data_IF_186615637379
#
_entry.id   IF_186615637379
#
_cell.length_a   1.000
_cell.length_b   1.000
_cell.length_c   1.000
_cell.angle_alpha   90.00
_cell.angle_beta   90.00
_cell.angle_gamma   90.00
#
_symmetry.space_group_name_H-M   'P 1'
#
loop_
_entity.id
_entity.type
_entity.pdbx_description
1 polymer ?
#
# COMPACT_ATOMS: atom_id res chain seq x y z
N UNK A 1 -18.10 48.85 73.83
CA UNK A 1 -18.88 49.05 72.70
C UNK A 1 -18.06 48.36 71.43
N UNK A 2 -19.79 47.30 71.35
CA UNK A 2 -20.00 46.33 70.59
C UNK A 2 -19.87 46.63 68.96
N UNK A 3 -18.81 45.63 68.36
CA UNK A 3 -18.59 45.94 66.88
C UNK A 3 -18.37 45.02 66.39
N UNK A 4 -19.55 44.16 65.58
CA UNK A 4 -19.96 42.90 65.07
C UNK A 4 -19.47 43.00 63.65
N UNK A 5 -18.27 41.73 63.21
CA UNK A 5 -18.17 41.83 62.36
C UNK A 5 -18.74 40.77 61.63
N UNK A 6 -18.69 41.31 59.62
CA UNK A 6 -20.29 40.07 59.05
C UNK A 6 -19.37 38.97 58.38
N UNK A 7 -20.28 38.08 58.89
CA UNK A 7 -20.57 36.76 57.97
C UNK A 7 -20.20 36.69 56.49
N UNK A 8 -19.30 36.14 56.25
CA UNK A 8 -19.02 36.21 54.15
C UNK A 8 -19.95 34.78 54.34
N UNK A 9 -21.07 34.85 53.17
CA UNK A 9 -21.82 33.59 52.73
C UNK A 9 -21.30 33.73 51.33
N UNK A 10 -21.07 32.20 51.21
CA UNK A 10 -21.06 31.90 49.83
C UNK A 10 -19.65 31.15 48.98
N UNK A 11 -19.84 29.33 49.32
CA UNK A 11 -19.27 28.92 48.18
C UNK A 11 -20.06 28.36 46.98
N UNK A 12 -19.84 28.98 45.78
CA UNK A 12 -20.60 28.65 44.98
C UNK A 12 -20.36 26.54 44.67
N UNK A 13 -20.93 26.19 44.52
CA UNK A 13 -20.61 24.57 44.35
C UNK A 13 -20.11 24.59 42.71
N UNK A 14 -19.04 23.97 42.43
CA UNK A 14 -18.64 23.85 40.99
C UNK A 14 -19.51 23.20 40.00
N UNK A 15 -19.38 24.11 39.18
CA UNK A 15 -20.46 23.43 37.49
C UNK A 15 -20.06 22.12 37.48
N UNK A 16 -20.96 21.17 37.70
CA UNK A 16 -20.67 19.99 37.00
C UNK A 16 -21.45 20.19 35.74
N UNK A 17 -20.72 20.52 34.48
CA UNK A 17 -21.46 20.47 32.85
C UNK A 17 -20.50 20.53 32.28
N UNK A 18 -20.42 19.29 31.19
CA UNK A 18 -19.58 19.59 30.32
C UNK A 18 -19.70 17.39 29.76
N UNK A 19 -19.19 16.29 30.71
CA UNK A 19 -19.12 15.33 30.03
C UNK A 19 -19.33 14.57 29.49
N UNK A 20 -21.08 14.57 30.38
CA UNK A 20 -21.97 13.79 29.35
C UNK A 20 -22.36 13.76 28.00
N UNK A 21 -22.44 15.27 27.20
CA UNK A 21 -22.48 15.44 26.45
C UNK A 21 -21.34 14.84 25.21
N UNK A 22 -20.37 15.15 25.60
CA UNK A 22 -19.07 14.35 24.70
C UNK A 22 -18.85 12.94 24.34
N UNK A 23 -19.59 12.36 25.68
CA UNK A 23 -19.26 10.72 25.12
C UNK A 23 -20.64 10.55 24.38
N UNK A 24 -21.29 10.89 24.09
CA UNK A 24 -22.74 10.61 23.40
C UNK A 24 -22.07 10.97 21.92
N UNK A 25 -21.21 12.34 22.05
CA UNK A 25 -21.19 13.17 20.65
C UNK A 25 -19.87 12.11 19.90
N UNK A 26 -19.15 11.65 20.80
CA UNK A 26 -17.76 11.00 20.56
C UNK A 26 -18.74 9.43 20.08
N UNK A 27 -19.48 8.68 20.56
CA UNK A 27 -20.18 7.58 20.52
C UNK A 27 -21.02 7.22 18.70
N UNK A 28 -21.63 8.96 18.58
CA UNK A 28 -22.37 8.98 17.79
C UNK A 28 -21.25 8.98 16.40
N UNK A 29 -19.98 10.12 16.36
CA UNK A 29 -19.03 9.91 15.45
C UNK A 29 -18.34 8.84 15.05
N UNK A 30 -17.74 8.48 16.10
CA UNK A 30 -17.61 6.82 16.27
C UNK A 30 -18.40 5.83 15.07
N UNK A 31 -19.57 5.56 15.87
CA UNK A 31 -20.86 4.71 14.72
C UNK A 31 -20.71 5.16 13.38
N UNK A 32 -21.07 6.62 13.16
CA UNK A 32 -21.36 7.40 12.13
C UNK A 32 -19.88 6.88 10.76
N UNK A 33 -18.67 6.97 11.17
CA UNK A 33 -17.52 6.41 10.72
C UNK A 33 -17.48 5.24 10.42
N UNK A 34 -17.60 4.34 11.46
CA UNK A 34 -17.79 3.02 11.01
C UNK A 34 -19.07 2.68 10.21
N UNK A 35 -19.93 2.99 10.13
CA UNK A 35 -20.93 2.29 9.02
C UNK A 35 -20.67 3.19 7.90
N UNK A 36 -20.02 4.44 7.78
CA UNK A 36 -19.85 4.70 6.36
C UNK A 36 -18.26 4.33 6.19
N UNK A 37 -17.75 3.89 6.42
CA UNK A 37 -16.01 3.31 6.04
C UNK A 37 -16.47 1.55 6.25
N UNK A 38 -17.41 0.99 6.75
CA UNK A 38 -17.77 -0.45 6.42
C UNK A 38 -18.36 -0.83 5.25
N UNK A 39 -18.72 0.00 4.21
CA UNK A 39 -19.33 -0.43 3.01
C UNK A 39 -18.31 -0.47 2.20
N UNK A 40 -17.63 0.97 2.53
CA UNK A 40 -16.12 1.45 1.71
C UNK A 40 -15.05 1.31 2.86
N UNK A 41 -14.06 0.45 2.74
CA UNK A 41 -13.22 0.49 3.19
C UNK A 41 -12.21 2.15 2.96
N UNK A 42 -11.58 2.63 4.06
CA UNK A 42 -10.58 3.60 3.33
C UNK A 42 -9.34 2.55 2.74
N UNK A 43 -8.86 3.07 1.58
CA UNK A 43 -7.37 2.09 1.46
C UNK A 43 -6.51 3.64 1.64
N UNK A 44 -5.34 2.72 2.43
CA UNK A 44 -4.06 3.55 3.03
C UNK A 44 -2.56 2.78 2.16
N UNK A 45 -1.99 3.64 2.14
CA UNK A 45 -0.91 3.02 1.50
C UNK A 45 0.46 3.24 2.92
N UNK A 46 0.61 2.08 2.99
CA UNK A 46 2.59 2.26 3.69
C UNK A 46 3.50 2.46 3.30
N UNK A 47 3.89 3.55 2.69
CA UNK A 47 4.70 3.60 1.92
C UNK A 47 6.45 3.58 2.93
N UNK A 48 7.56 2.84 2.09
CA UNK A 48 9.18 2.54 2.68
C UNK A 48 9.78 2.90 1.98
N UNK A 49 11.22 3.52 2.51
CA UNK A 49 12.24 3.68 1.46
C UNK A 49 12.76 2.18 1.08
N UNK A 50 13.63 1.69 -0.02
CA UNK A 50 14.61 0.65 -0.18
C UNK A 50 15.35 0.48 1.03
N UNK A 51 16.03 1.14 1.60
CA UNK A 51 16.85 0.45 2.77
C UNK A 51 15.86 -0.80 3.40
N UNK A 52 14.49 -0.77 2.77
CA UNK A 52 13.97 -1.89 4.24
C UNK A 52 14.83 -3.20 3.77
N UNK A 53 14.73 -3.54 2.36
CA UNK A 53 15.41 -4.50 1.69
C UNK A 53 16.62 -5.17 2.74
N UNK A 54 17.60 -4.17 2.82
CA UNK A 54 19.02 -4.33 3.63
C UNK A 54 19.01 -4.61 4.90
N UNK A 55 17.94 -4.52 5.66
CA UNK A 55 17.18 -4.43 6.88
C UNK A 55 16.16 -4.71 6.87
N UNK A 56 14.77 -5.98 7.36
CA UNK A 56 13.77 -5.32 7.42
C UNK A 56 13.28 -5.00 8.67
N UNK A 57 13.53 -5.96 9.64
CA UNK A 57 13.47 -5.71 11.35
C UNK A 57 14.03 -3.59 11.61
N UNK A 58 14.68 -2.91 10.87
CA UNK A 58 14.89 -1.63 11.34
C UNK A 58 13.53 -0.93 11.02
N UNK A 59 13.50 -1.26 9.99
CA UNK A 59 12.07 -0.12 9.20
C UNK A 59 10.96 -0.37 9.50
N UNK A 60 10.85 -1.57 10.62
CA UNK A 60 9.41 -1.90 11.35
C UNK A 60 9.00 -1.55 12.23
N UNK A 61 9.62 -0.74 12.83
CA UNK A 61 9.25 0.15 13.83
C UNK A 61 9.16 1.94 13.82
N UNK A 62 9.73 2.32 12.47
CA UNK A 62 9.08 3.72 12.08
C UNK A 62 7.74 3.23 11.27
N UNK A 63 7.51 2.20 10.56
CA UNK A 63 6.45 1.94 10.25
C UNK A 63 5.44 1.47 10.72
N UNK A 64 4.97 1.48 12.08
CA UNK A 64 4.32 0.36 13.39
C UNK A 64 4.03 2.32 13.75
N UNK A 65 5.09 3.18 13.66
CA UNK A 65 4.53 4.71 14.18
C UNK A 65 3.91 5.60 13.68
N UNK A 66 4.26 5.18 12.46
CA UNK A 66 3.71 6.03 11.23
C UNK A 66 2.24 5.28 11.23
N UNK A 67 1.65 4.22 11.04
CA UNK A 67 0.52 3.43 11.15
C UNK A 67 -0.45 4.06 12.33
N UNK A 68 0.37 3.88 13.58
CA UNK A 68 -0.41 4.50 14.51
C UNK A 68 -0.58 5.63 14.44
N UNK A 69 0.02 6.75 14.72
CA UNK A 69 -0.44 8.09 13.86
C UNK A 69 -1.67 8.81 13.25
N UNK A 70 -1.41 7.02 12.20
CA UNK A 70 -2.50 7.49 11.22
C UNK A 70 -3.92 7.21 11.82
N UNK A 71 -3.80 5.86 12.73
CA UNK A 71 -4.93 5.33 13.30
C UNK A 71 -5.55 6.38 14.99
N UNK A 72 -4.48 7.00 15.26
CA UNK A 72 -4.82 7.91 15.88
C UNK A 72 -5.74 8.91 15.91
N UNK A 73 -5.60 9.36 14.73
CA UNK A 73 -6.19 10.57 13.90
C UNK A 73 -7.87 10.25 13.38
N UNK A 74 -7.59 8.67 12.87
CA UNK A 74 -9.15 8.34 12.27
C UNK A 74 -9.48 7.13 13.97
N UNK A 75 -10.14 7.18 14.32
CA UNK A 75 -10.84 6.47 15.17
C UNK A 75 -12.54 5.96 15.00
N UNK A 76 -12.21 4.11 15.10
CA UNK A 76 -13.32 4.05 14.47
C UNK A 76 -13.61 3.69 12.99
N UNK A 77 -12.38 3.59 12.05
CA UNK A 77 -12.93 4.03 11.00
C UNK A 77 -11.97 2.17 10.27
N UNK A 78 -12.45 1.66 9.39
CA UNK A 78 -12.52 0.66 8.91
C UNK A 78 -11.70 1.01 7.79
N UNK A 79 -10.38 -0.07 7.09
CA UNK A 79 -9.42 0.29 6.32
C UNK A 79 -8.86 -0.76 6.13
N UNK A 80 -8.21 -0.86 4.77
CA UNK A 80 -7.12 -1.86 3.75
C UNK A 80 -5.92 -1.17 3.59
N UNK A 81 -5.18 -1.86 3.96
CA UNK A 81 -3.64 -1.41 3.76
C UNK A 81 -2.78 -1.87 2.42
N UNK A 82 -2.44 -0.94 1.84
CA UNK A 82 -1.28 -1.47 0.55
C UNK A 82 -0.01 -0.99 1.42
N UNK A 83 0.92 -2.40 0.92
CA UNK A 83 2.07 -1.92 1.52
C UNK A 83 2.93 -1.78 0.27
N UNK A 84 3.80 -1.00 0.31
CA UNK A 84 5.42 -0.96 -0.59
C UNK A 84 5.78 -2.17 -0.74
N UNK A 85 6.17 -2.22 -1.83
CA UNK A 85 6.82 -3.49 -2.53
C UNK A 85 8.39 -3.82 -1.81
N UNK A 86 8.63 -3.15 -0.96
CA UNK A 86 9.81 -3.45 -0.53
C UNK A 86 9.59 -4.13 0.95
N UNK A 87 8.37 -4.29 1.52
CA UNK A 87 7.65 -4.94 2.31
C UNK A 87 7.40 -5.96 2.36
N UNK A 88 7.32 -6.68 0.89
CA UNK A 88 6.69 -7.60 -0.05
C UNK A 88 7.67 -8.88 -0.36
N UNK A 89 7.59 -10.16 -0.47
CA UNK A 89 8.22 -11.21 -1.41
C UNK A 89 6.77 -11.33 -2.54
N UNK A 90 7.07 -11.22 -3.93
CA UNK A 90 6.06 -11.41 -4.80
C UNK A 90 6.49 -12.59 -5.42
N UNK A 91 5.66 -13.10 -6.14
CA UNK A 91 5.42 -14.32 -7.27
C UNK A 91 4.17 -14.28 -8.58
N UNK A 92 4.59 -14.75 -9.49
CA UNK A 92 3.18 -15.11 -10.18
C UNK A 92 3.17 -16.31 -10.87
N UNK A 93 1.87 -16.69 -10.82
CA UNK A 93 1.91 -18.43 -11.11
C UNK A 93 0.75 -18.06 -12.42
N UNK A 94 0.38 -19.02 -12.93
CA UNK A 94 -1.04 -19.37 -14.17
C UNK A 94 -1.96 -19.24 -12.95
N UNK A 95 -3.26 -18.87 -13.90
CA UNK A 95 -4.22 -18.92 -12.84
C UNK A 95 -5.00 -20.06 -12.64
N UNK A 96 -4.75 -21.52 -13.46
CA UNK A 96 -4.93 -22.85 -13.50
C UNK A 96 -4.43 -23.43 -12.64
N UNK A 97 -3.40 -22.73 -11.74
CA UNK A 97 -2.79 -23.75 -10.95
C UNK A 97 -3.57 -23.58 -9.40
N UNK A 98 -3.24 -24.93 -8.85
CA UNK A 98 -4.25 -24.65 -7.26
C UNK A 98 -3.07 -23.79 -6.31
N UNK A 99 -3.57 -23.59 -5.27
CA UNK A 99 -3.04 -22.36 -4.55
C UNK A 99 -1.72 -23.40 -3.90
N UNK A 100 -1.65 -24.73 -3.20
CA UNK A 100 -0.84 -25.40 -3.20
C UNK A 100 0.63 -25.35 -4.14
N UNK A 101 0.23 -25.00 -5.41
CA UNK A 101 1.08 -25.25 -6.44
C UNK A 101 1.91 -23.97 -6.44
N UNK A 102 1.13 -23.01 -6.51
CA UNK A 102 1.79 -21.50 -6.81
C UNK A 102 2.41 -20.91 -5.41
N UNK A 103 2.24 -21.78 -4.50
CA UNK A 103 2.83 -21.68 -3.42
C UNK A 103 4.45 -22.32 -3.47
N UNK A 104 4.42 -23.24 -3.84
CA UNK A 104 5.78 -24.60 -4.06
C UNK A 104 6.59 -23.44 -5.28
N UNK A 105 6.10 -22.71 -6.43
CA UNK A 105 6.34 -22.48 -7.03
C UNK A 105 7.56 -21.19 -6.19
N UNK A 106 6.19 -20.07 -5.58
CA UNK A 106 6.76 -18.98 -5.01
C UNK A 106 7.72 -19.01 -4.25
N UNK A 107 8.21 -20.28 -3.21
CA UNK A 107 9.17 -20.35 -2.64
C UNK A 107 10.45 -21.00 -3.10
N UNK A 108 10.40 -21.54 -4.38
CA UNK A 108 11.29 -21.83 -5.51
C UNK A 108 12.05 -20.70 -5.81
N UNK A 109 11.04 -19.90 -5.98
CA UNK A 109 11.62 -18.19 -7.12
C UNK A 109 12.38 -17.83 -5.82
N UNK A 110 11.90 -17.85 -4.63
CA UNK A 110 12.45 -16.64 -3.45
C UNK A 110 13.85 -17.46 -3.16
N UNK A 111 13.84 -18.75 -2.53
CA UNK A 111 15.15 -19.29 -2.39
C UNK A 111 16.13 -19.10 -3.43
N UNK A 112 15.72 -19.04 -4.85
CA UNK A 112 16.52 -18.97 -5.80
C UNK A 112 17.06 -17.45 -6.30
N UNK A 113 16.38 -16.81 -6.03
CA UNK A 113 16.56 -15.15 -6.56
C UNK A 113 16.83 -14.51 -4.94
N UNK A 114 16.67 -14.65 -3.84
CA UNK A 114 16.39 -14.07 -2.41
C UNK A 114 17.37 -15.28 -1.66
N UNK A 115 17.88 -16.16 -2.02
CA UNK A 115 18.61 -16.73 -0.73
C UNK A 115 17.95 -17.22 0.29
N UNK A 116 16.47 -16.98 -0.16
CA UNK A 116 15.74 -17.26 1.63
C UNK A 116 15.19 -18.62 1.61
N UNK A 117 15.74 -19.44 3.14
CA UNK A 117 15.34 -20.79 3.05
C UNK A 117 13.96 -20.90 3.56
N UNK A 118 13.63 -22.17 2.52
CA UNK A 118 11.99 -22.24 3.23
C UNK A 118 11.39 -22.41 4.31
N UNK A 119 12.50 -22.85 5.32
CA UNK A 119 12.53 -22.82 6.96
C UNK A 119 12.19 -21.39 7.20
N UNK A 120 12.96 -20.67 6.64
CA UNK A 120 12.81 -19.22 7.52
C UNK A 120 11.24 -18.78 6.63
N UNK A 121 11.32 -18.84 5.70
CA UNK A 121 9.98 -18.37 4.87
C UNK A 121 8.75 -18.87 5.68
N UNK A 122 8.31 -19.98 5.76
CA UNK A 122 7.53 -20.61 6.73
C UNK A 122 7.54 -20.54 8.31
N UNK A 123 8.32 -19.82 9.18
CA UNK A 123 8.76 -19.42 10.19
C UNK A 123 8.68 -17.79 10.70
N UNK A 124 9.06 -17.24 9.18
CA UNK A 124 8.45 -15.62 9.60
C UNK A 124 8.03 -14.57 8.56
N UNK A 125 7.44 -15.49 7.96
CA UNK A 125 6.13 -14.98 6.62
C UNK A 125 4.84 -15.66 6.42
N UNK A 126 4.18 -14.71 6.61
CA UNK A 126 2.93 -15.18 6.30
C UNK A 126 2.42 -15.29 4.68
N UNK A 127 2.10 -15.77 4.21
CA UNK A 127 2.09 -16.06 2.78
C UNK A 127 0.45 -16.28 2.14
N UNK A 128 0.44 -15.64 1.50
CA UNK A 128 -1.38 -15.66 0.86
C UNK A 128 -1.38 -14.96 -0.95
N UNK A 129 -2.03 -16.41 -1.75
CA UNK A 129 -2.77 -16.56 -2.88
C UNK A 129 -3.61 -15.53 -3.13
N UNK A 130 -3.65 -14.86 -4.11
CA UNK A 130 -4.34 -13.86 -4.48
C UNK A 130 -5.00 -13.97 -5.90
N UNK A 131 -5.74 -14.70 -6.03
CA UNK A 131 -6.24 -14.93 -7.61
C UNK A 131 -6.78 -13.81 -8.35
N UNK A 132 -6.39 -13.84 -9.77
CA UNK A 132 -6.49 -12.61 -10.84
C UNK A 132 -7.24 -13.57 -11.62
N UNK A 133 -8.41 -12.50 -12.49
CA UNK A 133 -8.80 -13.19 -13.69
C UNK A 133 -8.18 -14.21 -14.10
N UNK A 134 -7.02 -14.09 -14.61
CA UNK A 134 -6.02 -14.75 -15.62
C UNK A 134 -4.75 -15.24 -15.34
N UNK A 135 -4.57 -14.37 -13.57
CA UNK A 135 -3.21 -15.01 -12.69
C UNK A 135 -3.26 -15.34 -11.48
N UNK A 136 -2.21 -15.83 -10.53
CA UNK A 136 -2.64 -15.90 -9.41
C UNK A 136 -0.88 -15.76 -8.74
N UNK A 137 -1.56 -14.07 -8.20
CA UNK A 137 -0.15 -13.82 -7.81
C UNK A 137 -0.02 -13.94 -6.19
N UNK A 138 1.15 -14.39 -5.88
CA UNK A 138 1.79 -15.75 -4.29
C UNK A 138 2.08 -13.66 -3.59
N UNK A 139 1.84 -13.80 -2.15
CA UNK A 139 2.73 -12.69 -1.71
C UNK A 139 3.01 -13.10 -0.75
N UNK A 140 4.30 -13.10 -0.10
CA UNK A 140 4.41 -12.79 1.64
C UNK A 140 4.55 -12.03 2.11
N UNK A 141 4.60 -11.16 3.41
CA UNK A 141 4.73 -10.16 4.24
C UNK A 141 5.41 -11.31 5.60
N UNK A 142 6.41 -10.14 5.92
CA UNK A 142 6.94 -10.46 7.84
C UNK A 142 5.79 -10.60 8.65
N UNK A 143 5.74 -11.60 9.32
CA UNK A 143 4.85 -12.02 10.06
C UNK A 143 4.56 -10.77 11.31
N UNK A 144 5.95 -10.64 11.89
CA UNK A 144 5.91 -9.67 13.17
C UNK A 144 5.06 -7.83 12.55
N UNK A 145 5.41 -7.84 11.24
CA UNK A 145 5.05 -6.47 10.58
C UNK A 145 3.06 -6.87 10.70
N UNK A 146 2.97 -7.88 10.08
CA UNK A 146 0.91 -8.06 9.88
C UNK A 146 0.87 -8.24 11.64
N UNK A 147 1.42 -8.71 12.48
CA UNK A 147 1.15 -8.45 14.19
C UNK A 147 0.88 -7.40 14.43
N UNK A 148 1.76 -6.43 14.25
CA UNK A 148 2.40 -5.26 14.62
C UNK A 148 1.46 -4.26 14.07
N UNK A 149 0.40 -4.34 12.69
CA UNK A 149 -0.39 -3.70 11.98
C UNK A 149 -1.56 -3.79 13.01
N UNK A 150 -2.24 -5.40 13.24
CA UNK A 150 -3.25 -5.50 14.13
C UNK A 150 -3.06 -5.20 15.17
N UNK A 151 -2.05 -4.98 15.54
CA UNK A 151 -2.11 -4.60 17.05
C UNK A 151 -2.24 -3.24 17.54
N UNK A 152 -1.80 -2.07 16.21
CA UNK A 152 -1.63 -0.38 16.10
C UNK A 152 -3.14 -0.44 16.07
N UNK A 153 -3.89 -0.79 15.41
CA UNK A 153 -4.76 -0.80 14.60
C UNK A 153 -6.02 -0.91 15.86
N UNK A 154 -6.06 -1.88 16.64
CA UNK A 154 -6.88 -2.73 17.66
C UNK A 154 -6.66 -1.81 18.84
N UNK A 155 -5.75 -1.07 19.24
CA UNK A 155 -5.16 -0.12 19.88
C UNK A 155 -6.11 0.98 20.26
N UNK A 156 -6.33 1.51 18.47
CA UNK A 156 -7.03 2.96 18.45
C UNK A 156 -8.37 1.99 17.54
N UNK A 157 -8.67 1.61 17.81
CA UNK A 157 -10.17 0.82 17.92
C UNK A 157 -10.12 1.08 16.05
N UNK A 158 -9.42 0.93 15.11
CA UNK A 158 -9.26 0.60 13.71
C UNK A 158 -9.43 -0.46 13.54
N UNK A 159 -10.67 -0.87 12.75
CA UNK A 159 -10.53 -2.22 11.51
C UNK A 159 -9.59 -2.71 10.66
N UNK A 160 -8.48 -2.91 11.23
CA UNK A 160 -7.88 -3.61 9.29
C UNK A 160 -8.11 -4.89 8.89
N UNK A 161 -9.11 -4.39 7.62
CA UNK A 161 -10.32 -5.49 6.68
C UNK A 161 -8.85 -6.04 6.26
N UNK A 162 -7.87 -5.66 5.75
CA UNK A 162 -6.95 -6.18 4.17
C UNK A 162 -5.55 -5.91 4.83
N UNK A 163 -4.84 -6.38 4.20
CA UNK A 163 -3.21 -5.87 3.73
C UNK A 163 -3.15 -6.83 2.33
N UNK A 164 -2.83 -5.69 1.16
CA UNK A 164 -2.22 -6.02 -0.16
C UNK A 164 -1.22 -5.15 -0.44
N UNK A 165 -0.67 -5.76 -1.54
CA UNK A 165 0.67 -4.61 -2.47
C UNK A 165 -0.16 -3.30 -2.79
N UNK A 166 0.10 -2.28 -2.43
CA UNK A 166 -0.53 -1.04 -3.18
C UNK A 166 -0.64 -1.07 -4.46
N UNK A 167 -0.02 -2.02 -4.69
CA UNK A 167 -0.50 -1.94 -6.73
C UNK A 167 -1.18 -2.77 -7.12
N UNK A 168 -1.51 -3.58 -6.67
CA UNK A 168 -2.51 -4.54 -6.88
C UNK A 168 -3.64 -4.31 -7.69
N UNK A 169 -4.60 -3.56 -7.31
CA UNK A 169 -5.46 -2.75 -8.07
C UNK A 169 -5.16 -2.38 -9.11
N UNK A 170 -3.90 -1.70 -9.40
CA UNK A 170 -3.80 -0.83 -10.84
C UNK A 170 -3.51 -2.06 -11.99
N UNK A 171 -2.36 -3.46 -11.27
CA UNK A 171 -2.52 -4.23 -12.12
C UNK A 171 -3.16 -5.17 -12.33
N UNK A 172 -4.00 -5.67 -11.70
CA UNK A 172 -5.54 -5.96 -12.03
C UNK A 172 -6.24 -5.55 -12.93
N UNK A 173 -6.44 -4.28 -12.80
CA UNK A 173 -7.49 -3.26 -13.89
C UNK A 173 -6.68 -3.48 -14.95
N UNK A 174 -5.42 -3.08 -15.51
CA UNK A 174 -4.65 -3.11 -16.40
C UNK A 174 -4.66 -4.23 -17.25
N UNK A 175 -4.26 -5.24 -16.19
CA UNK A 175 -4.47 -6.98 -17.00
C UNK A 175 -5.96 -7.03 -17.73
N UNK A 176 -6.86 -6.97 -16.34
CA UNK A 176 -8.25 -7.35 -17.05
C UNK A 176 -8.20 -6.07 -18.78
N UNK A 177 -7.95 -4.81 -18.65
CA UNK A 177 -8.29 -4.24 -19.76
C UNK A 177 -7.43 -4.78 -20.81
N UNK A 178 -6.14 -5.46 -21.09
CA UNK A 178 -5.58 -6.21 -21.40
C UNK A 178 -6.54 -7.03 -22.20
N UNK A 179 -6.69 -7.82 -21.56
CA UNK A 179 -7.35 -9.10 -22.04
C UNK A 179 -8.90 -8.53 -22.48
N UNK A 180 -9.86 -7.48 -22.20
CA UNK A 180 -10.92 -7.07 -22.64
C UNK A 180 -10.87 -6.26 -24.04
N UNK A 181 -9.24 -6.22 -23.98
CA UNK A 181 -9.36 -5.17 -25.63
C UNK A 181 -8.32 -6.16 -26.38
N UNK A 182 -8.48 -7.60 -26.04
CA UNK A 182 -7.21 -7.89 -27.20
C UNK A 182 -7.11 -8.31 -28.47
N UNK A 183 -8.57 -8.42 -29.09
CA UNK A 183 -8.95 -8.15 -30.27
C UNK A 183 -8.40 -7.25 -31.22
N UNK A 184 -8.42 -5.68 -30.92
CA UNK A 184 -7.79 -4.63 -31.69
C UNK A 184 -6.30 -4.55 -31.12
N UNK A 185 -5.69 -5.31 -29.96
CA UNK A 185 -4.39 -5.08 -29.40
C UNK A 185 -2.85 -6.27 -30.39
N UNK A 186 -1.84 -5.39 -30.48
CA UNK A 186 -0.83 -6.25 -31.37
C UNK A 186 -0.25 -7.49 -30.09
N UNK A 187 -0.02 -9.05 -30.56
CA UNK A 187 0.45 -9.73 -29.81
C UNK A 187 2.04 -9.69 -29.52
N UNK A 188 1.62 -9.43 -28.55
CA UNK A 188 3.32 -9.77 -27.92
C UNK A 188 3.29 -9.21 -26.72
N UNK A 189 4.17 -8.72 -26.10
CA UNK A 189 4.86 -8.68 -24.03
C UNK A 189 4.44 -7.07 -24.31
N UNK A 190 3.82 -7.07 -23.18
CA UNK A 190 3.18 -6.28 -22.47
C UNK A 190 3.64 -6.02 -21.10
N UNK A 191 4.28 -4.70 -20.69
CA UNK A 191 4.91 -3.85 -19.26
C UNK A 191 4.63 -3.00 -18.40
N UNK A 192 3.78 -3.23 -17.67
CA UNK A 192 3.47 -2.05 -16.71
C UNK A 192 4.41 -1.83 -15.30
N UNK A 193 4.67 -0.72 -15.17
CA UNK A 193 5.70 -0.13 -14.17
C UNK A 193 4.78 0.67 -13.15
N UNK A 194 5.34 0.19 -12.05
CA UNK A 194 4.56 0.76 -11.02
C UNK A 194 5.84 1.43 -9.98
N UNK A 195 5.86 2.61 -9.68
CA UNK A 195 6.60 3.72 -9.19
C UNK A 195 6.45 4.01 -7.66
N UNK A 196 7.40 3.55 -6.87
CA UNK A 196 7.25 4.25 -5.54
C UNK A 196 8.75 4.97 -5.70
N UNK A 197 8.75 5.59 -5.03
CA UNK A 197 10.09 6.63 -4.65
C UNK A 197 11.84 5.77 -5.16
N UNK A 198 11.97 4.71 -4.33
CA UNK A 198 13.36 3.80 -4.58
C UNK A 198 13.09 2.70 -5.23
N UNK A 199 11.78 2.29 -5.65
CA UNK A 199 11.60 0.93 -6.06
C UNK A 199 10.36 1.15 -7.44
N UNK A 200 10.61 0.10 -8.23
CA UNK A 200 9.99 0.09 -9.33
C UNK A 200 9.74 -1.27 -9.42
N UNK A 201 8.50 -1.68 -9.59
CA UNK A 201 7.64 -2.96 -9.66
C UNK A 201 7.23 -2.84 -11.04
N UNK A 202 8.00 -3.90 -11.72
CA UNK A 202 7.53 -4.15 -13.12
C UNK A 202 6.31 -5.54 -13.61
N UNK A 203 5.67 -5.78 -13.85
CA UNK A 203 4.54 -6.45 -14.02
C UNK A 203 4.36 -6.34 -16.00
N UNK A 204 4.73 -8.14 -16.29
CA UNK A 204 4.78 -8.41 -17.41
C UNK A 204 3.63 -9.46 -18.10
N UNK A 205 3.07 -8.90 -19.03
CA UNK A 205 2.29 -9.73 -19.20
C UNK A 205 2.41 -10.12 -21.14
N UNK A 206 2.46 -11.31 -21.79
CA UNK A 206 2.34 -11.88 -23.38
C UNK A 206 0.63 -11.53 -23.49
N UNK A 207 0.40 -11.30 -24.51
CA UNK A 207 -1.04 -10.89 -25.09
C UNK A 207 -0.96 -11.81 -26.14
N UNK A 208 -1.57 -13.07 -26.47
CA UNK A 208 -1.92 -14.12 -28.09
C UNK A 208 -2.93 -13.90 -28.06
N UNK A 209 -3.76 -15.08 -29.15
CA UNK A 209 -4.89 -14.85 -30.23
C UNK A 209 -5.77 -15.52 -29.25
N UNK A 210 -5.52 -15.92 -27.90
CA UNK A 210 -5.97 -16.70 -27.12
C UNK A 210 -6.54 -16.14 -25.79
N UNK A 211 -6.11 -15.18 -25.37
CA UNK A 211 -5.61 -14.47 -24.41
C UNK A 211 -4.56 -13.30 -23.86
N UNK A 212 -4.88 -13.58 -22.71
CA UNK A 212 -3.37 -12.73 -22.14
C UNK A 212 -2.90 -13.34 -20.52
N UNK A 213 -1.34 -13.52 -20.94
CA UNK A 213 -0.86 -14.25 -19.85
C UNK A 213 0.24 -13.43 -18.61
N UNK A 214 -0.14 -13.58 -17.19
CA UNK A 214 1.40 -12.85 -16.84
C UNK A 214 2.30 -13.59 -16.53
N UNK A 215 3.13 -13.13 -17.37
CA UNK A 215 4.71 -13.97 -17.64
C UNK A 215 5.48 -13.44 -16.50
N UNK A 216 5.51 -12.43 -15.41
CA UNK A 216 6.49 -11.94 -14.75
C UNK A 216 5.89 -10.88 -13.81
N UNK A 217 7.50 -11.20 -12.91
CA UNK A 217 6.76 -9.97 -11.79
C UNK A 217 7.81 -9.49 -11.06
N UNK A 218 8.74 -8.38 -10.80
CA UNK A 218 10.26 -8.31 -10.74
C UNK A 218 9.88 -6.78 -9.95
N UNK A 219 11.28 -6.94 -8.67
CA UNK A 219 11.22 -5.10 -8.15
C UNK A 219 12.65 -4.58 -8.72
N UNK A 220 12.69 -3.78 -9.02
CA UNK A 220 14.22 -2.92 -9.25
C UNK A 220 14.39 -1.25 -8.57
N UNK A 221 15.83 -1.42 -7.29
CA UNK A 221 15.38 -0.39 -6.39
C UNK A 221 16.64 0.92 -7.53
N UNK A 222 15.85 1.94 -7.29
CA UNK A 222 16.32 3.31 -8.27
C UNK A 222 17.39 3.45 -7.70
N UNK A 223 18.36 3.46 -8.20
CA UNK A 223 19.74 3.84 -7.50
C UNK A 223 19.08 5.36 -7.32
N UNK A 224 20.04 5.74 -6.14
CA UNK A 224 20.17 7.07 -5.35
C UNK A 224 21.29 8.03 -6.13
N UNK A 225 21.69 8.01 -7.02
CA UNK A 225 23.01 8.14 -8.00
C UNK A 225 21.91 10.00 -7.63
N UNK A 226 22.80 10.85 -7.19
CA UNK A 226 22.30 12.45 -6.87
C UNK A 226 22.75 13.23 -8.33
N UNK A 227 22.93 12.39 -9.72
CA UNK A 227 22.57 13.11 -10.99
C UNK A 227 21.42 12.75 -11.35
N UNK A 228 20.51 13.86 -11.66
CA UNK A 228 19.29 13.74 -12.80
C UNK A 228 19.40 12.82 -13.90
N UNK A 229 19.32 11.34 -13.41
CA UNK A 229 19.14 10.58 -14.37
C UNK A 229 17.62 10.93 -15.66
N UNK A 230 18.00 11.98 -16.15
CA UNK A 230 17.11 12.19 -17.73
C UNK A 230 16.84 10.58 -18.30
N UNK A 231 15.92 10.73 -18.08
CA UNK A 231 15.38 9.27 -18.17
C UNK A 231 16.20 8.61 -19.43
N UNK A 232 16.37 7.86 -18.91
CA UNK A 232 17.45 6.34 -19.31
C UNK A 232 17.13 6.09 -20.95
N UNK A 233 17.42 6.49 -21.97
CA UNK A 233 16.76 5.92 -23.21
C UNK A 233 17.08 4.39 -23.23
N UNK A 234 15.98 3.38 -23.23
CA UNK A 234 15.76 1.90 -23.20
C UNK A 234 16.94 2.17 -24.41
N UNK A 235 18.07 1.18 -24.26
CA UNK A 235 18.90 0.71 -25.77
C UNK A 235 18.47 -0.01 -26.11
N UNK A 236 17.89 0.34 -27.53
CA UNK A 236 16.96 -0.42 -28.11
C UNK A 236 17.42 -1.51 -29.23
N UNK A 237 18.48 -2.00 -28.79
CA UNK A 237 19.11 -3.32 -29.39
C UNK A 237 18.50 -4.90 -29.49
N UNK A 238 17.84 -5.18 -28.15
CA UNK A 238 17.45 -6.68 -28.36
C UNK A 238 16.20 -6.17 -27.44
N UNK A 239 14.98 -5.28 -27.94
CA UNK A 239 13.71 -4.65 -27.17
C UNK A 239 12.80 -4.34 -27.66
N UNK A 240 12.87 -4.46 -29.37
CA UNK A 240 11.88 -3.83 -30.37
C UNK A 240 10.79 -4.00 -30.09
N UNK A 241 10.25 -4.79 -29.62
CA UNK A 241 8.58 -5.62 -29.57
C UNK A 241 7.68 -5.42 -28.54
N UNK A 242 8.48 -5.19 -27.14
CA UNK A 242 7.91 -4.93 -25.98
C UNK A 242 7.44 -3.32 -25.66
N UNK A 243 5.99 -3.03 -25.46
CA UNK A 243 4.98 -2.16 -25.67
C UNK A 243 5.15 -2.00 -23.79
N UNK A 244 5.26 -0.84 -23.58
CA UNK A 244 5.51 -0.22 -21.80
C UNK A 244 4.35 0.92 -21.72
N UNK A 245 4.10 0.80 -20.56
CA UNK A 245 3.13 1.53 -20.03
C UNK A 245 3.66 1.62 -18.82
N UNK A 246 3.96 3.19 -17.91
CA UNK A 246 3.91 3.03 -16.99
C UNK A 246 3.40 4.21 -16.13
N UNK A 247 3.04 3.87 -14.98
CA UNK A 247 2.05 4.08 -13.92
C UNK A 247 3.11 4.63 -12.37
N UNK A 248 3.02 6.15 -12.25
CA UNK A 248 3.79 6.51 -11.52
C UNK A 248 3.28 6.99 -10.15
N UNK A 249 3.14 6.68 -8.84
CA UNK A 249 2.81 7.43 -7.76
C UNK A 249 3.36 8.71 -8.02
N UNK A 250 3.17 9.57 -8.13
CA UNK A 250 3.79 11.31 -7.88
C UNK A 250 3.11 11.41 -6.83
N UNK A 251 3.77 11.27 -4.99
CA UNK A 251 3.93 12.45 -3.89
C UNK A 251 3.10 13.46 -4.20
N UNK A 252 2.09 13.68 -4.29
CA UNK A 252 1.63 15.34 -4.31
C UNK A 252 2.31 16.25 -3.45
N UNK A 253 3.59 16.76 -3.66
CA UNK A 253 3.71 17.99 -2.72
C UNK A 253 3.13 18.92 -2.67
N UNK A 254 1.88 18.98 -2.87
CA UNK A 254 1.62 19.95 -2.89
C UNK A 254 -0.26 20.19 -1.61
N UNK A 255 0.70 20.38 -0.71
CA UNK A 255 0.35 21.45 0.42
C UNK A 255 1.25 22.56 0.59
N UNK A 256 0.54 23.31 0.59
CA UNK A 256 1.08 24.83 0.25
C UNK A 256 1.74 25.47 1.54
N UNK A 257 2.79 25.47 1.28
CA UNK A 257 3.72 26.11 3.00
C UNK A 257 5.16 25.72 2.70
N UNK A 258 6.10 26.90 3.20
CA UNK A 258 7.21 27.05 2.53
C UNK A 258 8.32 26.84 3.45
N UNK A 259 7.85 25.74 4.59
CA UNK A 259 8.04 25.51 5.80
C UNK A 259 8.00 23.72 6.15
N UNK A 260 8.04 22.98 5.24
CA UNK A 260 8.30 21.64 5.03
C UNK A 260 9.68 21.21 4.22
N UNK A 261 10.79 21.93 4.89
CA UNK A 261 12.35 21.16 4.69
C UNK A 261 12.44 20.33 4.94
N UNK A 262 12.50 19.02 4.21
CA UNK A 262 13.98 17.88 4.08
C UNK A 262 13.54 17.20 5.43
N UNK A 263 12.55 16.81 6.32
CA UNK A 263 12.54 15.94 6.72
C UNK A 263 12.75 14.32 5.83
N UNK A 264 13.66 13.86 6.72
CA UNK A 264 13.82 12.61 6.20
C UNK A 264 13.10 11.21 6.11
N UNK A 265 12.86 10.89 4.90
CA UNK A 265 11.34 10.00 5.01
C UNK A 265 11.21 8.95 5.53
N UNK A 266 10.15 9.63 7.11
CA UNK A 266 9.49 8.44 7.44
C UNK A 266 8.49 7.77 6.95
N UNK A 267 8.18 6.31 7.21
CA UNK A 267 7.09 5.76 6.48
C UNK A 267 5.93 6.76 6.52
N UNK A 268 5.55 6.69 5.07
CA UNK A 268 4.29 7.67 5.33
C UNK A 268 2.94 6.89 4.80
N UNK A 269 1.96 7.46 5.31
CA UNK A 269 0.06 6.80 5.27
C UNK A 269 -0.52 7.47 3.81
N UNK A 270 -0.23 7.37 2.58
CA UNK A 270 -1.48 7.81 1.51
C UNK A 270 -2.31 7.49 1.84
N UNK A 271 -3.52 9.04 2.05
CA UNK A 271 -4.58 8.14 1.68
C UNK A 271 -5.16 8.98 1.10
N UNK A 272 -6.95 7.94 0.19
CA UNK A 272 -7.51 7.19 -0.56
C UNK A 272 -7.87 8.85 -1.85
N UNK A 273 -8.00 10.16 -1.25
CA UNK A 273 -7.89 11.36 -2.42
C UNK A 273 -6.67 11.88 -3.27
N UNK A 274 -5.49 10.88 -2.67
CA UNK A 274 -4.19 11.36 -3.34
C UNK A 274 -4.30 10.22 -4.38
N UNK A 275 -4.83 9.16 -4.21
CA UNK A 275 -4.20 7.84 -4.81
C UNK A 275 -5.74 7.31 -6.12
N UNK A 276 -6.80 8.44 -6.00
CA UNK A 276 -7.87 7.56 -6.44
C UNK A 276 -8.07 7.78 -8.54
N UNK A 277 -6.55 8.21 -8.91
CA UNK A 277 -6.03 8.19 -10.20
C UNK A 277 -5.83 6.73 -10.35
N UNK A 278 -4.83 6.34 -9.47
CA UNK A 278 -3.76 5.48 -9.83
C UNK A 278 -4.87 4.20 -9.25
N UNK A 279 -5.90 3.98 -8.42
CA UNK A 279 -6.70 3.23 -7.82
C UNK A 279 -7.53 2.95 -8.78
N UNK A 280 -7.98 3.76 -9.54
CA UNK A 280 -9.37 3.46 -10.17
C UNK A 280 -8.88 3.13 -11.36
N UNK A 281 -7.79 2.81 -12.13
CA UNK A 281 -7.27 2.78 -13.64
C UNK A 281 -8.12 3.69 -14.38
N UNK A 282 -8.83 4.64 -14.24
CA UNK A 282 -9.21 5.71 -15.11
C UNK A 282 -7.92 6.91 -15.20
N UNK A 283 -7.54 6.65 -16.79
CA UNK A 283 -6.97 7.19 -17.54
C UNK A 283 -5.02 6.97 -17.51
N UNK A 284 -4.72 5.46 -17.38
CA UNK A 284 -3.75 5.21 -18.10
C UNK A 284 -4.32 5.51 -19.73
N UNK A 285 -3.05 6.51 -20.50
CA UNK A 285 -3.51 7.03 -21.91
C UNK A 285 -2.02 5.89 -22.25
N UNK A 286 -2.62 5.39 -23.30
CA UNK A 286 -1.23 4.13 -23.90
C UNK A 286 -0.75 5.31 -24.48
N UNK A 287 0.61 5.56 -24.04
CA UNK A 287 1.87 6.28 -24.41
C UNK A 287 2.27 5.24 -25.55
N UNK A 288 1.80 4.45 -25.60
CA UNK A 288 2.24 4.13 -26.71
C UNK A 288 2.70 4.68 -28.58
N UNK A 289 3.84 4.90 -28.77
CA UNK A 289 4.14 5.26 -29.82
C UNK A 289 3.91 4.71 -30.92
N UNK A 290 3.10 4.63 -31.78
CA UNK A 290 2.73 3.75 -33.11
C UNK A 290 3.49 4.25 -33.74
#
# INVERSE_FOLDING_TARGET
MNGLTPMQVGDAPPAITGAGNSLLTQLRQRLFTWVRTSFKPRFIVLATTADVLASPGAALEPALQAFSAWCEAHPGTVCELGLSGAWMLTSVSPAGWTREAAHEHALRQWQHYGGLESEDIQANWLLRALKVTHAQFTCAVPIALVQGLQEVARTHGVQLVGVTPWWLRAAQSWFDDLVTQADGLVQGQWQLDLIEPDLVTHVQASLQANGAELDAIWAEVRGHEGGTQAARPVTNEARSDARHVGLQIEASSSVGGDEVAQAPWQSHVWDHEALQTVLRGEAVAHRGAV
#
